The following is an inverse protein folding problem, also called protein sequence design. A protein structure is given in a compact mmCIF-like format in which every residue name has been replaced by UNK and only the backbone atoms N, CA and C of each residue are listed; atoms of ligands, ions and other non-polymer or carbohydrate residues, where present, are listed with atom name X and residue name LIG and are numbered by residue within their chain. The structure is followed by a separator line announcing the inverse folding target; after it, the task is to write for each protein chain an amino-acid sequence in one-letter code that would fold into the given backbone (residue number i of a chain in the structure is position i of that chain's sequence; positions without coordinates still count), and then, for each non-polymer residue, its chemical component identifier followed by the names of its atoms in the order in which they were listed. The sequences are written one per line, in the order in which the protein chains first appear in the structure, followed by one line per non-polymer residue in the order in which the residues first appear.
data_IF_275466026826
#
_entry.id   IF_275466026826
#
_cell.length_a   1.000
_cell.length_b   1.000
_cell.length_c   1.000
_cell.angle_alpha   90.00
_cell.angle_beta   90.00
_cell.angle_gamma   90.00
#
_symmetry.space_group_name_H-M   'P 1'
#
loop_
_entity.id
_entity.type
_entity.pdbx_description
1 polymer ?
#
# COMPACT_ATOMS: atom_id res chain seq x y z
N UNK A 1 4.82 -19.24 -17.89
CA UNK A 1 4.90 -18.61 -17.21
C UNK A 1 3.20 -17.84 -16.59
N UNK A 2 2.41 -18.72 -15.87
CA UNK A 2 1.12 -18.12 -15.57
C UNK A 2 0.94 -17.85 -14.21
N UNK A 3 0.99 -16.99 -13.66
CA UNK A 3 0.12 -16.24 -12.38
C UNK A 3 -0.78 -15.91 -12.24
N UNK A 4 -1.59 -15.66 -10.89
CA UNK A 4 -2.90 -14.75 -11.36
C UNK A 4 -2.30 -13.16 -10.69
N UNK A 5 -3.13 -12.71 -11.18
CA UNK A 5 -3.44 -11.03 -10.66
C UNK A 5 -3.85 -10.91 -9.40
N UNK A 6 -2.81 -9.72 -8.85
CA UNK A 6 -3.58 -9.31 -7.36
C UNK A 6 -3.43 -8.13 -7.27
N UNK A 7 -3.24 -7.20 -8.01
CA UNK A 7 -2.89 -6.22 -8.21
C UNK A 7 -3.27 -5.15 -9.57
N UNK A 8 -3.51 -4.42 -10.02
CA UNK A 8 -2.97 -3.30 -10.96
C UNK A 8 -3.01 -1.90 -10.89
N UNK A 9 -2.81 -0.93 -11.95
CA UNK A 9 -2.55 0.60 -11.86
C UNK A 9 -2.31 0.37 -13.07
N UNK A 10 -3.73 1.75 -14.00
CA UNK A 10 -3.03 2.55 -14.90
C UNK A 10 -2.18 3.70 -14.78
N UNK A 11 -1.39 3.89 -16.17
CA UNK A 11 -0.35 5.03 -15.95
C UNK A 11 -0.99 6.11 -16.05
N UNK A 12 -0.69 7.33 -15.22
CA UNK A 12 -0.73 8.65 -14.75
C UNK A 12 -0.52 9.09 -15.82
N UNK A 13 0.62 9.20 -17.05
CA UNK A 13 1.02 9.89 -17.67
C UNK A 13 0.42 9.78 -19.26
N UNK A 14 0.24 8.45 -19.57
CA UNK A 14 -0.45 8.05 -20.51
C UNK A 14 -1.93 6.91 -20.27
N UNK A 15 -2.90 7.20 -20.94
CA UNK A 15 -3.73 5.92 -21.37
C UNK A 15 -3.58 4.71 -21.52
N UNK A 16 -2.69 4.51 -22.73
CA UNK A 16 -2.20 2.77 -22.90
C UNK A 16 -1.64 2.23 -21.97
N UNK A 17 -0.76 2.49 -21.09
CA UNK A 17 -0.24 1.46 -20.28
C UNK A 17 -1.20 1.28 -19.05
N UNK A 18 -0.81 0.09 -18.88
CA UNK A 18 -1.30 -0.91 -17.66
C UNK A 18 -0.13 -1.94 -16.95
N UNK A 19 -0.25 -1.87 -15.87
CA UNK A 19 0.87 -2.86 -14.58
C UNK A 19 -0.16 -3.10 -14.28
N UNK A 20 0.05 -5.05 -14.14
CA UNK A 20 -0.33 -6.01 -13.45
C UNK A 20 0.82 -6.83 -12.35
N UNK A 21 0.66 -7.20 -11.12
CA UNK A 21 1.36 -7.55 -9.87
C UNK A 21 0.15 -9.02 -9.75
N UNK A 22 1.80 -9.49 -10.06
CA UNK A 22 1.36 -11.12 -10.01
C UNK A 22 0.95 -11.88 -8.57
N UNK A 23 0.99 -13.21 -8.35
CA UNK A 23 1.18 -13.67 -7.37
C UNK A 23 2.25 -14.34 -7.09
N UNK A 24 3.27 -14.38 -8.02
CA UNK A 24 4.31 -15.05 -8.28
C UNK A 24 5.56 -13.75 -7.81
N UNK A 25 5.19 -12.50 -7.34
CA UNK A 25 6.06 -11.53 -6.88
C UNK A 25 6.90 -10.57 -8.96
N UNK A 26 5.73 -11.58 -9.73
CA UNK A 26 6.33 -10.39 -11.29
C UNK A 26 5.37 -9.39 -11.17
N UNK A 27 6.03 -8.46 -11.88
CA UNK A 27 5.40 -7.23 -12.28
C UNK A 27 4.93 -7.33 -14.15
N UNK A 28 3.89 -7.29 -14.78
CA UNK A 28 3.89 -6.83 -16.32
C UNK A 28 3.08 -5.89 -16.38
N UNK A 29 4.32 -5.12 -17.73
CA UNK A 29 3.76 -4.09 -18.41
C UNK A 29 3.01 -4.58 -19.71
N UNK A 30 1.69 -4.09 -19.79
CA UNK A 30 0.64 -3.93 -20.64
C UNK A 30 0.45 -3.03 -21.60
N UNK A 31 0.79 -2.38 -23.25
CA UNK A 31 -0.19 -1.67 -23.52
C UNK A 31 -1.18 -1.87 -24.47
N UNK A 32 -2.20 -1.16 -24.59
CA UNK A 32 -3.25 -1.25 -24.41
C UNK A 32 -4.00 -1.52 -25.80
N UNK A 33 -2.95 -0.79 -26.62
CA UNK A 33 -2.60 -1.23 -28.20
C UNK A 33 -2.10 -2.52 -28.99
N UNK A 34 -1.50 -3.37 -27.98
CA UNK A 34 -0.84 -4.74 -28.42
C UNK A 34 -1.69 -5.57 -27.92
N UNK A 35 -2.53 -6.52 -28.10
CA UNK A 35 -2.94 -7.52 -27.36
C UNK A 35 -2.69 -9.17 -27.10
N UNK A 36 -1.25 -9.27 -28.00
CA UNK A 36 -0.65 -10.53 -27.92
C UNK A 36 -0.24 -11.07 -26.76
N UNK A 37 -0.09 -10.02 -25.78
CA UNK A 37 1.00 -10.31 -24.54
C UNK A 37 1.23 -8.94 -23.47
N UNK A 38 2.27 -8.81 -23.00
CA UNK A 38 2.74 -7.83 -21.65
C UNK A 38 3.93 -7.34 -22.83
N UNK A 39 4.21 -6.26 -22.68
CA UNK A 39 5.21 -5.39 -23.08
C UNK A 39 6.64 -5.92 -22.30
N UNK A 40 6.78 -5.91 -21.43
CA UNK A 40 7.08 -6.35 -20.52
C UNK A 40 7.25 -7.41 -18.97
N UNK A 41 8.06 -8.22 -18.38
CA UNK A 41 7.35 -9.24 -17.83
C UNK A 41 8.95 -9.46 -16.87
N UNK A 42 8.55 -8.68 -15.93
CA UNK A 42 9.95 -8.43 -14.72
C UNK A 42 9.64 -8.73 -13.48
N UNK A 43 10.81 -9.50 -13.12
CA UNK A 43 11.11 -10.44 -12.34
C UNK A 43 11.17 -9.85 -10.92
N UNK A 44 10.43 -9.76 -9.87
CA UNK A 44 10.75 -9.09 -8.33
C UNK A 44 11.48 -9.76 -7.18
N UNK A 45 11.79 -8.67 -6.21
CA UNK A 45 13.03 -9.76 -5.20
C UNK A 45 12.32 -10.24 -4.38
N UNK A 46 11.05 -11.35 -4.26
CA UNK A 46 10.76 -12.07 -4.04
C UNK A 46 9.31 -12.95 -4.72
N UNK A 47 9.05 -13.60 -4.15
CA UNK A 47 8.01 -14.64 -4.96
C UNK A 47 6.55 -14.70 -4.17
N UNK A 48 6.61 -13.45 -3.46
CA UNK A 48 5.21 -13.08 -2.92
C UNK A 48 4.56 -12.44 -3.46
N UNK A 49 2.82 -12.09 -3.57
CA UNK A 49 1.92 -11.66 -4.36
C UNK A 49 2.05 -10.07 -4.16
N UNK A 50 2.14 -9.68 -5.59
CA UNK A 50 2.08 -8.00 -5.52
C UNK A 50 1.20 -7.30 -5.20
N UNK A 51 0.83 -6.95 -4.19
CA UNK A 51 -0.53 -6.84 -3.63
C UNK A 51 -0.97 -4.75 -4.12
N UNK A 52 0.10 -4.23 -4.13
CA UNK A 52 -0.31 -2.56 -4.62
C UNK A 52 0.78 -2.40 -5.79
N UNK A 53 0.04 -1.28 -6.70
CA UNK A 53 0.76 -1.14 -7.46
C UNK A 53 0.50 0.25 -7.63
N UNK A 54 1.21 1.48 -7.91
CA UNK A 54 1.57 3.13 -8.04
C UNK A 54 2.41 3.49 -8.97
N UNK A 55 1.70 4.16 -10.29
CA UNK A 55 2.63 4.46 -11.34
C UNK A 55 2.47 6.56 -10.74
N UNK A 56 3.81 6.62 -10.88
CA UNK A 56 4.18 7.91 -10.36
C UNK A 56 5.62 8.64 -11.10
N UNK A 57 5.24 10.04 -11.53
CA UNK A 57 6.41 10.34 -12.00
C UNK A 57 7.55 11.22 -11.09
N UNK A 58 8.79 11.02 -11.52
CA UNK A 58 9.76 11.67 -10.67
C UNK A 58 9.77 13.36 -10.95
N UNK A 59 11.00 13.73 -10.51
CA UNK A 59 11.26 15.50 -10.71
C UNK A 59 11.86 15.21 -12.26
N UNK A 60 12.30 14.46 -12.79
CA UNK A 60 12.91 14.41 -14.37
C UNK A 60 11.98 14.31 -15.34
N UNK A 61 10.18 14.20 -14.70
CA UNK A 61 9.86 13.65 -15.60
C UNK A 61 9.29 12.82 -16.01
N UNK A 62 10.01 11.58 -15.36
CA UNK A 62 10.53 10.03 -15.87
C UNK A 62 8.99 9.07 -14.76
N UNK A 63 8.59 8.35 -15.94
CA UNK A 63 7.79 7.24 -14.66
C UNK A 63 8.60 6.43 -14.17
N UNK A 64 8.25 5.84 -12.88
CA UNK A 64 8.25 5.22 -11.76
C UNK A 64 7.12 3.96 -11.70
N UNK A 65 7.37 2.97 -11.37
CA UNK A 65 6.20 2.14 -10.54
C UNK A 65 6.84 2.02 -9.22
N UNK A 66 5.83 2.11 -8.09
CA UNK A 66 6.22 1.71 -7.00
C UNK A 66 5.09 0.71 -6.33
N UNK A 67 5.70 -0.46 -6.02
CA UNK A 67 4.50 -2.13 -5.70
C UNK A 67 4.79 -2.03 -4.37
N UNK A 68 3.88 -2.93 -3.34
CA UNK A 68 4.13 -3.62 -2.61
C UNK A 68 4.30 -4.76 -2.60
N UNK A 69 4.80 -5.75 -1.49
CA UNK A 69 4.65 -6.99 -1.12
C UNK A 69 5.05 -7.09 -0.14
N UNK A 70 4.61 -8.84 0.45
CA UNK A 70 4.69 -8.91 1.69
C UNK A 70 6.30 -8.19 2.31
N UNK A 71 7.16 -8.28 1.68
CA UNK A 71 8.63 -7.84 2.22
C UNK A 71 8.47 -6.44 2.26
N UNK A 72 8.19 -5.91 1.77
CA UNK A 72 8.43 -4.24 1.41
C UNK A 72 7.59 -3.84 0.47
N UNK A 73 7.71 -2.47 0.14
CA UNK A 73 7.38 -1.69 -0.94
C UNK A 73 8.92 -1.40 -1.89
N UNK A 74 8.77 -1.73 -3.14
CA UNK A 74 9.68 -1.49 -4.07
C UNK A 74 9.51 -0.42 -5.28
N UNK A 75 10.28 0.35 -5.85
CA UNK A 75 10.70 1.16 -6.86
C UNK A 75 11.02 0.27 -8.44
N UNK A 76 10.68 0.22 -9.39
CA UNK A 76 10.68 -0.41 -10.94
C UNK A 76 10.84 1.05 -11.58
N UNK A 77 12.31 0.82 -12.35
CA UNK A 77 12.37 1.81 -13.35
C UNK A 77 12.25 1.20 -14.51
N UNK A 78 10.91 1.25 -15.30
CA UNK A 78 10.61 0.17 -16.92
C UNK A 78 11.56 0.91 -17.71
N UNK A 79 11.71 1.86 -18.05
CA UNK A 79 12.15 2.78 -19.23
C UNK A 79 14.13 2.48 -18.95
N UNK A 80 14.48 2.35 -17.53
CA UNK A 80 15.57 2.61 -17.19
C UNK A 80 16.23 1.03 -17.44
N UNK A 81 17.56 1.07 -17.44
CA UNK A 81 18.49 -0.07 -17.99
C UNK A 81 18.39 -1.38 -16.71
N UNK A 82 17.86 -0.93 -15.67
CA UNK A 82 18.13 -1.77 -14.55
C UNK A 82 16.64 -3.26 -14.65
N UNK A 83 17.18 -4.09 -14.69
CA UNK A 83 16.04 -5.47 -15.13
C UNK A 83 15.35 -5.52 -13.54
N UNK A 84 16.06 -5.25 -12.51
CA UNK A 84 14.89 -5.85 -11.80
C UNK A 84 14.88 -4.46 -10.23
N UNK A 85 13.90 -4.41 -9.66
CA UNK A 85 13.43 -3.37 -8.48
C UNK A 85 14.22 -2.94 -7.52
N UNK A 86 14.07 -1.97 -7.27
CA UNK A 86 14.81 -1.76 -5.93
C UNK A 86 13.75 -1.67 -4.24
N UNK A 87 14.32 -2.24 -3.54
CA UNK A 87 13.52 -2.30 -2.23
C UNK A 87 13.69 -0.84 -1.39
N UNK A 88 12.49 -0.72 -1.01
CA UNK A 88 13.25 1.11 -0.27
C UNK A 88 13.79 0.83 1.03
N UNK A 89 14.86 1.63 1.38
CA UNK A 89 15.40 1.37 2.74
C UNK A 89 14.57 1.82 3.82
N UNK A 90 15.21 1.19 5.12
CA UNK A 90 14.58 1.29 6.67
C UNK A 90 13.20 0.62 7.01
N UNK A 91 12.62 -0.60 5.88
CA UNK A 91 11.44 -1.09 5.59
C UNK A 91 11.58 -3.15 6.10
N UNK A 92 13.03 -3.23 6.33
CA UNK A 92 13.16 -4.23 6.07
C UNK A 92 12.70 -5.29 7.36
N UNK A 93 12.61 -4.82 8.60
CA UNK A 93 12.18 -5.12 9.69
C UNK A 93 11.00 -4.52 10.80
N UNK A 94 10.07 -4.31 9.56
CA UNK A 94 9.12 -3.31 9.93
C UNK A 94 7.57 -4.48 10.21
N UNK A 95 8.03 -5.99 9.48
CA UNK A 95 6.88 -6.91 9.88
C UNK A 95 6.93 -7.34 8.49
N UNK A 96 5.43 -7.66 8.02
CA UNK A 96 4.55 -7.90 6.78
C UNK A 96 3.91 -6.50 6.40
N UNK A 97 4.64 -6.18 5.23
CA UNK A 97 3.94 -5.44 4.33
C UNK A 97 2.45 -5.90 3.83
N UNK A 98 1.47 -4.90 4.32
CA UNK A 98 -0.01 -5.13 4.11
C UNK A 98 -0.64 -3.92 3.65
N UNK A 99 -0.04 -2.88 3.30
CA UNK A 99 -0.69 -1.75 2.43
C UNK A 99 0.56 -0.43 2.00
N UNK A 100 0.48 0.15 0.73
CA UNK A 100 1.25 0.56 0.06
C UNK A 100 0.56 2.17 -0.09
N UNK A 101 -0.03 3.55 0.76
CA UNK A 101 -0.35 4.32 0.24
C UNK A 101 0.54 5.70 -0.52
N UNK A 102 0.04 6.09 -1.32
CA UNK A 102 1.02 7.11 -2.33
C UNK A 102 0.09 8.49 -2.60
N UNK A 103 0.68 9.68 -2.78
CA UNK A 103 0.18 11.08 -2.85
C UNK A 103 0.20 10.88 -4.78
N UNK A 104 -0.02 10.01 -5.45
CA UNK A 104 0.17 10.48 -7.04
C UNK A 104 -1.13 11.78 -7.62
N UNK A 105 0.14 12.12 -8.63
CA UNK A 105 0.78 11.87 -9.50
C UNK A 105 2.41 11.86 -9.07
N UNK A 106 2.83 13.25 -8.42
CA UNK A 106 4.41 13.23 -8.08
C UNK A 106 4.37 12.97 -6.23
N UNK A 107 5.10 11.87 -6.43
CA UNK A 107 5.25 10.79 -4.86
C UNK A 107 6.37 11.03 -4.26
N UNK A 108 6.99 11.94 -3.31
CA UNK A 108 7.87 12.24 -2.94
C UNK A 108 7.49 11.81 -1.30
N UNK A 109 6.22 11.64 -1.07
CA UNK A 109 5.78 10.98 0.28
C UNK A 109 4.69 9.46 0.20
N UNK A 110 5.41 8.30 0.78
CA UNK A 110 4.54 7.76 0.94
C UNK A 110 4.72 6.82 1.87
N UNK A 111 3.58 5.97 2.54
CA UNK A 111 3.40 5.29 3.40
C UNK A 111 3.09 3.83 3.25
N UNK A 112 3.80 3.21 3.99
CA UNK A 112 3.80 1.39 3.91
C UNK A 112 3.18 0.99 5.18
N UNK A 113 2.28 0.16 5.33
CA UNK A 113 1.71 -0.11 6.67
C UNK A 113 1.88 -1.76 6.74
N UNK A 114 2.65 -2.23 7.87
CA UNK A 114 2.77 -3.29 8.51
C UNK A 114 2.32 -3.65 9.43
N UNK A 115 2.29 -5.47 9.34
CA UNK A 115 1.69 -6.25 10.56
C UNK A 115 2.85 -7.12 11.22
N UNK A 116 2.73 -7.07 12.68
CA UNK A 116 3.66 -8.13 13.30
C UNK A 116 4.30 -9.41 12.53
N UNK A 117 5.03 -9.86 11.77
CA UNK A 117 5.34 -11.35 11.45
C UNK A 117 4.58 -12.58 12.47
N UNK A 118 4.53 -13.43 12.35
CA UNK A 118 3.79 -14.71 13.58
C UNK A 118 4.83 -15.70 14.03
N UNK A 119 5.34 -15.03 15.09
CA UNK A 119 6.69 -15.86 15.89
C UNK A 119 5.50 -17.36 16.05
N UNK A 120 6.20 -18.22 15.29
CA UNK A 120 6.23 -19.44 15.99
C UNK A 120 7.03 -20.11 16.92
N UNK A 121 7.00 -19.22 17.99
CA UNK A 121 7.57 -19.79 19.04
C UNK A 121 8.21 -21.24 18.84
N UNK A 122 9.54 -21.84 19.12
CA UNK A 122 9.77 -22.96 18.79
C UNK A 122 11.07 -23.23 19.91
N UNK A 123 11.41 -24.06 20.66
CA UNK A 123 12.17 -24.69 21.12
C UNK A 123 11.57 -25.96 21.70
N UNK A 124 11.69 -26.99 21.43
CA UNK A 124 11.59 -28.23 22.67
C UNK A 124 10.48 -28.92 22.76
N UNK A 125 10.80 -30.23 21.60
CA UNK A 125 10.38 -31.59 21.81
C UNK A 125 8.85 -32.16 21.84
N UNK A 126 8.89 -33.38 20.89
CA UNK A 126 8.21 -34.01 20.30
C UNK A 126 6.85 -34.55 20.84
N UNK A 127 5.70 -33.95 20.36
CA UNK A 127 4.73 -35.20 20.05
C UNK A 127 3.48 -34.24 19.08
N UNK A 128 3.03 -35.59 18.49
CA UNK A 128 1.98 -35.04 17.73
C UNK A 128 0.62 -34.76 18.35
N UNK A 129 0.49 -33.71 17.73
CA UNK A 129 -1.07 -33.67 18.39
C UNK A 129 -1.79 -32.56 16.89
N UNK A 130 -2.31 -32.69 15.72
CA UNK A 130 -2.97 -31.64 14.90
C UNK A 130 -3.51 -31.11 15.78
N UNK A 131 -3.87 -29.57 15.76
CA UNK A 131 -4.40 -28.56 16.23
C UNK A 131 -4.68 -27.27 14.86
N UNK A 132 -5.32 -27.90 14.09
CA UNK A 132 -5.49 -26.66 13.27
C UNK A 132 -6.32 -25.77 14.07
N UNK A 133 -5.79 -24.63 14.83
CA UNK A 133 -5.72 -23.34 14.97
C UNK A 133 -6.18 -22.48 14.31
N UNK A 134 -7.63 -22.56 13.59
CA UNK A 134 -7.87 -21.45 12.91
C UNK A 134 -7.50 -19.73 13.41
N UNK A 135 -7.18 -18.88 12.84
CA UNK A 135 -6.48 -18.20 14.11
C UNK A 135 -7.83 -17.27 14.66
N UNK A 136 -8.09 -17.44 16.21
CA UNK A 136 -9.24 -16.84 16.64
C UNK A 136 -9.03 -15.21 16.22
N UNK A 137 -9.95 -14.81 15.24
CA UNK A 137 -9.82 -13.62 14.96
C UNK A 137 -10.42 -12.50 16.59
N UNK A 138 -9.26 -12.22 16.97
CA UNK A 138 -9.23 -10.93 18.19
C UNK A 138 -9.88 -10.12 17.13
N UNK A 139 -10.87 -9.44 17.74
CA UNK A 139 -11.62 -8.60 17.29
C UNK A 139 -11.55 -7.21 17.22
N UNK A 140 -10.06 -7.12 17.99
CA UNK A 140 -9.44 -5.87 18.35
C UNK A 140 -8.36 -5.28 17.41
N UNK A 141 -8.05 -6.37 16.25
CA UNK A 141 -6.93 -6.04 15.72
C UNK A 141 -5.60 -6.23 16.26
N UNK A 142 -4.59 -6.19 15.54
CA UNK A 142 -3.25 -6.48 15.93
C UNK A 142 -2.60 -4.96 15.92
N UNK A 143 -1.15 -5.04 17.16
CA UNK A 143 -0.35 -3.64 17.02
C UNK A 143 0.22 -3.71 15.91
N UNK A 144 0.26 -2.66 14.94
CA UNK A 144 1.18 -2.94 13.91
C UNK A 144 1.85 -1.30 13.56
N UNK A 145 2.65 -1.40 12.32
CA UNK A 145 3.22 -0.06 12.43
C UNK A 145 2.82 0.58 11.01
N UNK A 146 2.80 2.23 10.76
CA UNK A 146 2.71 3.04 9.71
C UNK A 146 4.66 3.12 9.65
N UNK A 147 4.66 3.33 8.23
CA UNK A 147 6.49 3.94 7.89
C UNK A 147 6.16 5.05 6.39
N UNK A 148 6.62 6.38 7.07
CA UNK A 148 6.04 7.10 6.44
C UNK A 148 7.85 7.16 5.57
N UNK A 149 7.78 7.09 4.60
CA UNK A 149 9.06 7.15 3.41
C UNK A 149 9.09 8.56 2.46
N UNK A 150 10.09 8.97 2.22
CA UNK A 150 10.33 10.32 1.80
C UNK A 150 11.15 9.91 0.16
N UNK A 151 11.16 10.42 -0.52
CA UNK A 151 12.12 10.10 -2.15
C UNK A 151 13.27 11.13 -1.65
N UNK A 152 14.66 10.12 -2.42
CA UNK A 152 15.54 11.27 -2.37
C UNK A 152 16.28 11.00 -3.52
N UNK A 153 15.74 10.54 -4.25
CA UNK A 153 16.50 10.40 -5.78
C UNK A 153 14.81 9.60 -6.59
N UNK A 154 15.72 9.72 -8.25
CA UNK A 154 14.73 8.76 -9.30
C UNK A 154 14.56 7.45 -8.25
N UNK A 155 14.92 6.78 -8.04
CA UNK A 155 14.88 5.23 -7.43
C UNK A 155 14.94 4.54 -5.95
N UNK A 156 15.21 5.89 -5.06
CA UNK A 156 15.54 5.89 -3.75
C UNK A 156 14.91 6.44 -2.66
N UNK A 157 14.19 5.92 -1.67
CA UNK A 157 13.69 6.34 -0.67
C UNK A 157 13.83 6.32 0.72
N UNK A 158 13.74 7.16 2.00
CA UNK A 158 14.32 6.84 2.90
C UNK A 158 13.31 7.21 4.27
N UNK A 159 13.13 6.28 4.95
CA UNK A 159 12.09 6.17 6.21
C UNK A 159 12.02 7.41 7.12
N UNK A 160 11.51 8.05 7.20
CA UNK A 160 11.64 9.55 8.10
C UNK A 160 10.45 9.23 9.31
N UNK A 161 10.00 8.53 9.69
CA UNK A 161 8.64 8.33 10.91
C UNK A 161 8.51 7.00 10.33
N UNK A 162 8.13 6.78 11.72
CA UNK A 162 7.02 5.31 12.37
C UNK A 162 5.91 6.25 13.39
N UNK A 163 4.85 5.14 12.69
CA UNK A 163 3.64 5.04 14.10
C UNK A 163 2.80 4.05 14.11
N UNK A 164 2.44 3.48 15.60
CA UNK A 164 2.08 2.37 15.85
C UNK A 164 0.45 2.50 15.71
N UNK A 165 -0.30 1.77 15.30
CA UNK A 165 -1.47 1.66 14.71
C UNK A 165 -2.26 0.39 14.53
N UNK A 166 -3.26 -0.04 15.11
CA UNK A 166 -4.27 -1.41 15.21
C UNK A 166 -4.50 -1.30 13.73
N UNK A 167 -3.46 -2.52 13.46
CA UNK A 167 -4.01 -3.30 11.84
C UNK A 167 -4.28 -4.56 12.20
N UNK A 168 -5.11 -5.12 10.75
CA UNK A 168 -5.33 -6.99 10.45
C UNK A 168 -4.87 -7.46 10.43
N UNK A 169 -5.01 -8.32 11.10
CA UNK A 169 -4.29 -9.90 11.39
C UNK A 169 -4.32 -10.73 9.94
N UNK A 170 -5.37 -10.32 9.28
CA UNK A 170 -5.66 -10.88 8.16
C UNK A 170 -5.40 -10.29 7.02
N UNK A 171 -6.81 -9.21 6.90
CA UNK A 171 -6.94 -8.26 5.73
C UNK A 171 -5.48 -7.70 5.04
N UNK A 172 -5.56 -6.89 3.58
CA UNK A 172 -5.06 -6.04 3.51
C UNK A 172 -5.38 -4.39 2.87
N UNK A 173 -6.52 -4.28 4.16
CA UNK A 173 -7.02 -2.81 3.96
C UNK A 173 -6.10 -1.96 3.22
N UNK A 174 -6.19 -1.39 2.21
CA UNK A 174 -6.12 -0.09 1.09
C UNK A 174 -5.49 0.99 2.96
N UNK A 175 -4.81 1.50 2.58
CA UNK A 175 -4.75 3.04 2.79
C UNK A 175 -4.42 4.28 2.29
N UNK A 176 -5.08 5.32 2.73
CA UNK A 176 -4.69 6.53 1.44
C UNK A 176 -3.80 7.90 1.82
N UNK A 177 -3.28 8.73 1.31
CA UNK A 177 -2.92 9.91 1.50
C UNK A 177 -3.94 10.65 0.79
N UNK A 178 -3.99 11.77 1.88
CA UNK A 178 -4.80 13.01 1.57
C UNK A 178 -4.40 14.37 1.11
N UNK A 179 -4.03 15.15 0.38
CA UNK A 179 -3.18 16.40 0.04
C UNK A 179 -4.26 17.14 0.66
N UNK A 180 -3.97 17.85 1.58
CA UNK A 180 -4.91 19.19 2.57
C UNK A 180 -4.09 20.59 1.70
N UNK A 181 -4.74 21.53 1.76
CA UNK A 181 -4.43 23.09 1.34
C UNK A 181 -3.32 23.61 2.59
N UNK A 182 -2.39 23.29 2.02
CA UNK A 182 -1.05 23.82 2.80
C UNK A 182 0.07 22.74 2.13
N UNK A 183 1.27 23.95 1.34
CA UNK A 183 2.32 22.83 1.04
C UNK A 183 2.72 22.27 1.66
N UNK A 184 2.84 21.29 1.18
CA UNK A 184 3.61 19.94 1.77
C UNK A 184 2.82 18.85 2.77
N UNK A 185 1.61 19.86 3.70
CA UNK A 185 0.50 19.16 4.60
C UNK A 185 0.25 18.07 4.01
N UNK A 186 -0.18 17.00 4.60
CA UNK A 186 -1.17 15.60 3.72
C UNK A 186 -1.79 14.84 5.00
N UNK A 187 -2.95 14.32 5.40
CA UNK A 187 -2.94 13.34 5.91
C UNK A 187 -2.50 12.26 5.59
N UNK A 188 -2.84 10.87 6.50
CA UNK A 188 -2.46 9.68 6.43
C UNK A 188 -3.85 9.31 6.70
N UNK A 189 -4.53 8.20 5.92
CA UNK A 189 -6.22 7.76 6.31
C UNK A 189 -5.82 6.34 6.12
N UNK A 190 -5.83 5.05 7.33
CA UNK A 190 -6.01 3.83 7.14
C UNK A 190 -7.04 2.86 8.19
N UNK A 191 -7.89 2.29 7.72
CA UNK A 191 -8.75 1.68 8.72
C UNK A 191 -8.24 0.75 9.66
N UNK A 192 -8.69 1.35 10.93
CA UNK A 192 -8.29 0.97 12.34
C UNK A 192 -9.15 -0.25 12.79
N UNK A 193 -8.84 -1.53 13.10
CA UNK A 193 -9.01 -2.50 13.29
C UNK A 193 -9.94 -2.61 14.71
N UNK A 194 -9.45 -2.01 15.38
CA UNK A 194 -10.16 -1.42 17.13
C UNK A 194 -11.18 -1.21 16.93
N UNK A 195 -10.77 0.18 15.98
CA UNK A 195 -12.24 1.62 15.69
C UNK A 195 -13.36 0.69 15.24
N UNK A 196 -13.19 -0.33 14.18
CA UNK A 196 -13.71 -0.04 13.25
C UNK A 196 -14.19 0.61 12.56
N UNK A 197 -13.22 1.57 11.99
CA UNK A 197 -13.24 2.97 11.42
C UNK A 197 -12.09 3.65 10.73
N UNK A 198 -11.79 4.53 10.53
CA UNK A 198 -11.22 5.58 9.78
C UNK A 198 -10.13 5.83 10.72
N UNK A 199 -9.19 6.45 10.75
CA UNK A 199 -8.08 7.01 11.36
C UNK A 199 -7.57 8.07 10.83
N UNK A 200 -7.58 9.03 11.06
CA UNK A 200 -6.68 9.88 9.86
C UNK A 200 -5.73 10.70 10.80
N UNK A 201 -4.08 10.89 10.43
CA UNK A 201 -2.97 11.55 10.95
C UNK A 201 -2.66 12.52 9.87
N UNK A 202 -1.96 13.45 10.42
CA UNK A 202 -0.66 14.67 10.22
C UNK A 202 0.04 14.18 9.84
N UNK A 203 0.53 14.25 8.46
CA UNK A 203 2.35 13.72 7.93
C UNK A 203 2.72 15.15 8.03
N UNK A 204 3.86 15.37 8.38
CA UNK A 204 4.89 14.03 8.33
C UNK A 204 4.99 13.80 10.23
N UNK A 205 4.28 14.19 10.72
CA UNK A 205 4.35 14.05 12.38
C UNK A 205 3.89 12.73 13.07
N UNK A 206 2.47 12.13 12.03
CA UNK A 206 1.74 11.40 12.56
C UNK A 206 0.59 11.87 13.85
N UNK A 207 0.63 13.36 13.95
CA UNK A 207 -0.28 13.71 15.25
C UNK A 207 -1.68 13.39 14.39
N UNK A 208 -2.34 12.48 15.74
CA UNK A 208 -3.63 12.38 15.70
C UNK A 208 -5.17 13.70 14.80
N UNK A 209 -5.52 13.13 13.97
CA UNK A 209 -6.20 14.47 13.77
C UNK A 209 -7.95 14.05 13.71
N UNK A 210 -8.59 13.01 12.87
CA UNK A 210 -10.00 12.67 13.01
C UNK A 210 -10.14 11.21 13.21
N UNK A 211 -11.21 10.58 13.92
CA UNK A 211 -11.63 9.25 13.81
C UNK A 211 -13.02 9.54 13.04
N UNK A 212 -13.04 9.02 12.18
CA UNK A 212 -14.35 8.29 11.46
C UNK A 212 -14.78 6.89 11.92
N UNK A 213 -15.98 6.91 12.64
CA UNK A 213 -16.70 5.62 12.59
C UNK A 213 -17.98 5.50 11.29
N UNK A 214 -17.22 5.77 9.80
CA UNK A 214 -18.19 4.98 9.27
C UNK A 214 -19.39 3.76 9.27
N UNK A 215 -18.59 3.42 10.08
CA UNK A 215 -19.56 1.76 9.88
C UNK A 215 -19.48 1.04 11.39
N UNK A 216 -20.13 -0.22 11.37
CA UNK A 216 -20.07 -1.24 12.34
C UNK A 216 -18.85 -2.48 12.51
N UNK A 217 -18.34 -2.37 11.03
CA UNK A 217 -17.63 -3.43 10.44
C UNK A 217 -16.17 -2.94 10.43
N UNK A 218 -15.12 -3.63 9.93
CA UNK A 218 -14.19 -3.50 9.69
C UNK A 218 -13.79 -2.75 8.51
N UNK A 219 -12.61 -1.81 8.58
CA UNK A 219 -12.87 -1.65 7.10
C UNK A 219 -12.03 -2.02 6.03
N UNK A 220 -12.69 -2.29 4.91
CA UNK A 220 -12.23 -3.12 3.68
C UNK A 220 -11.20 -2.63 2.48
N UNK A 221 -11.49 -1.10 2.13
CA UNK A 221 -10.92 -0.36 1.53
C UNK A 221 -11.10 1.09 1.63
N UNK A 222 -9.99 1.87 1.43
CA UNK A 222 -9.77 3.43 1.47
C UNK A 222 -9.55 4.27 -0.27
N UNK A 223 -10.21 4.98 -0.49
CA UNK A 223 -9.23 5.64 -1.57
C UNK A 223 -9.63 6.72 -1.62
N UNK A 224 -8.76 7.62 -1.85
CA UNK A 224 -8.51 9.21 -2.10
C UNK A 224 -8.93 9.51 -3.78
N UNK A 225 -10.18 10.63 -3.61
CA UNK A 225 -10.09 10.88 -4.77
C UNK A 225 -10.22 12.33 -5.75
N UNK A 226 -9.80 12.88 -6.30
CA UNK A 226 -9.82 14.70 -6.41
C UNK A 226 -10.86 14.63 -7.48
N UNK A 227 -11.79 15.40 -7.70
CA UNK A 227 -12.66 15.66 -9.18
C UNK A 227 -12.18 16.75 -9.19
N UNK A 228 -12.51 17.25 -10.77
CA UNK A 228 -11.99 17.55 -11.99
C UNK A 228 -12.35 19.33 -11.43
N UNK A 229 -13.52 19.52 -10.31
CA UNK A 229 -13.44 20.70 -9.92
C UNK A 229 -12.83 20.71 -9.27
N UNK A 230 -11.49 20.48 -8.30
CA UNK A 230 -10.81 20.47 -6.64
C UNK A 230 -11.22 19.99 -6.19
N UNK A 231 -12.63 19.22 -5.87
CA UNK A 231 -13.50 18.53 -4.48
C UNK A 231 -13.13 17.55 -4.40
N UNK A 232 -12.56 17.24 -2.96
CA UNK A 232 -12.02 15.91 -2.39
C UNK A 232 -12.79 15.20 -1.71
N UNK A 233 -12.39 13.82 -2.03
CA UNK A 233 -13.28 12.70 -1.21
C UNK A 233 -12.65 11.89 -1.03
N UNK A 234 -12.77 11.17 0.58
CA UNK A 234 -12.29 9.71 0.61
C UNK A 234 -13.52 9.04 0.86
N UNK A 235 -13.68 8.02 0.03
CA UNK A 235 -14.47 6.87 -0.41
C UNK A 235 -14.02 5.94 0.89
N UNK A 236 -14.88 5.09 1.70
CA UNK A 236 -14.57 3.81 2.84
C UNK A 236 -15.22 2.99 2.50
N UNK A 237 -14.99 1.61 2.45
CA UNK A 237 -15.28 0.48 2.21
C UNK A 237 -15.23 -0.38 3.52
N UNK A 238 -16.83 -0.87 3.68
CA UNK A 238 -17.04 -1.81 4.91
C UNK A 238 -18.19 -3.16 3.46
N UNK A 239 -18.13 -4.44 4.28
CA UNK A 239 -18.38 -5.40 3.66
C UNK A 239 -20.28 -4.91 3.16
N UNK A 240 -20.41 -4.25 4.22
CA UNK A 240 -22.37 -4.11 3.78
C UNK A 240 -22.13 -2.25 3.12
N UNK A 241 -21.36 -1.69 3.33
CA UNK A 241 -21.69 0.03 2.84
C UNK A 241 -20.32 0.60 2.27
N UNK A 242 -20.53 1.16 1.25
CA UNK A 242 -19.97 2.64 1.05
C UNK A 242 -20.07 3.45 1.53
N UNK A 243 -19.41 4.57 2.31
CA UNK A 243 -19.15 5.70 2.40
C UNK A 243 -18.21 7.08 2.18
N UNK A 244 -18.94 7.96 1.55
CA UNK A 244 -18.46 9.05 0.94
C UNK A 244 -17.95 10.11 1.26
N UNK A 245 -16.97 10.44 2.38
CA UNK A 245 -16.80 11.77 3.09
C UNK A 245 -15.82 12.95 1.64
N UNK A 246 -16.80 14.23 2.15
CA UNK A 246 -15.98 14.96 1.42
C UNK A 246 -15.19 16.35 2.32
N UNK A 247 -13.95 16.08 1.87
CA UNK A 247 -12.90 17.19 2.46
C UNK A 247 -12.76 18.49 2.33
N UNK A 248 -12.86 19.03 3.35
CA UNK A 248 -13.42 20.85 3.58
C UNK A 248 -11.70 21.04 3.39
N UNK A 249 -11.31 21.54 2.68
CA UNK A 249 -10.20 22.62 2.85
C UNK A 249 -10.55 23.86 3.70
#
# INVERSE_FOLDING_TARGET
MQAPGWSCSGDQTGPNHVYAGLQNGMLLVFDTRQTKGPLHSLSGLSTNPVHTIHSVVDDSGSMKIISASSIGPCIWDVDGTETRPNLLTGTENQGVCISLACAAPSSDLIVASFRPRVEFSGDGSASQMGISQSPTLSGSGKLGCHALLRRTSSTSFVKEQICNGNVSELRMSKSAIIPCSGAGQHLFAYGDESLRGVRTWRLPSFQPCTDLRPHRQPILDLRFAESSTGEKYLGCLSEEKLQVFRIRS
#
